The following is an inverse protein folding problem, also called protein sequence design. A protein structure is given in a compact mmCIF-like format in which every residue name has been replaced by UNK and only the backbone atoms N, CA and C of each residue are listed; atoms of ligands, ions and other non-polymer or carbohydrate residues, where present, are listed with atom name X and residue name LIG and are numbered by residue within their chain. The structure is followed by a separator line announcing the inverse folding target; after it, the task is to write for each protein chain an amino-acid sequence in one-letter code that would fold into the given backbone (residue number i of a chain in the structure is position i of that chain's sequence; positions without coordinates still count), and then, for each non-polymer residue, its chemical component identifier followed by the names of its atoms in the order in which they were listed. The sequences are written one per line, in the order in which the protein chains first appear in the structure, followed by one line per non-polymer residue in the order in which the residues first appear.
data_IF_080691938800
#
_entry.id   IF_080691938800
#
_cell.length_a   1.000
_cell.length_b   1.000
_cell.length_c   1.000
_cell.angle_alpha   90.00
_cell.angle_beta   90.00
_cell.angle_gamma   90.00
#
_symmetry.space_group_name_H-M   'P 1'
#
loop_
_entity.id
_entity.type
_entity.pdbx_description
1 polymer ?
#
# COMPACT_ATOMS: atom_id res chain seq x y z
N UNK A 1 -28.33 2.12 -4.77
CA UNK A 1 -27.10 2.34 -6.21
C UNK A 1 -25.99 1.62 -6.35
N UNK A 2 -26.13 0.61 -7.28
CA UNK A 2 -24.64 0.19 -7.90
C UNK A 2 -23.56 1.13 -7.66
N UNK A 3 -22.73 1.18 -6.91
CA UNK A 3 -21.09 1.92 -6.74
C UNK A 3 -20.84 1.80 -8.04
N UNK A 4 -20.52 2.69 -8.47
CA UNK A 4 -20.12 2.87 -9.94
C UNK A 4 -18.60 2.71 -9.89
N UNK A 5 -17.91 1.80 -8.88
CA UNK A 5 -16.81 1.05 -8.86
C UNK A 5 -16.85 -0.07 -8.03
N UNK A 6 -17.57 -1.02 -8.93
CA UNK A 6 -18.06 -2.43 -8.24
C UNK A 6 -17.39 -3.37 -9.02
N UNK A 7 -16.48 -3.18 -10.30
CA UNK A 7 -15.84 -4.54 -10.96
C UNK A 7 -14.47 -3.80 -11.60
N UNK A 8 -13.74 -4.66 -11.80
CA UNK A 8 -12.19 -4.47 -12.60
C UNK A 8 -12.42 -3.59 -13.45
N UNK A 9 -13.06 -3.54 -14.07
CA UNK A 9 -13.24 -2.41 -15.41
C UNK A 9 -13.71 -1.21 -15.05
N UNK A 10 -14.70 -0.70 -14.15
CA UNK A 10 -15.16 0.41 -13.76
C UNK A 10 -14.40 1.24 -13.50
N UNK A 11 -13.20 0.95 -12.80
CA UNK A 11 -11.77 1.67 -12.09
C UNK A 11 -11.09 2.40 -13.96
N UNK A 12 -11.35 2.03 -14.84
CA UNK A 12 -10.69 2.04 -15.78
C UNK A 12 -11.39 3.34 -16.81
N UNK A 13 -10.61 3.93 -17.68
CA UNK A 13 -11.58 4.72 -18.70
C UNK A 13 -12.25 4.33 -19.69
N UNK A 14 -11.64 2.76 -20.20
CA UNK A 14 -12.16 1.83 -21.04
C UNK A 14 -12.16 -0.10 -20.59
N UNK A 15 -12.95 -0.61 -20.47
CA UNK A 15 -12.74 -2.45 -20.29
C UNK A 15 -11.74 -2.75 -20.88
N UNK A 16 -11.15 -3.28 -20.16
CA UNK A 16 -9.51 -3.84 -20.04
C UNK A 16 -8.34 -2.70 -20.23
N UNK A 17 -8.78 -1.63 -20.13
CA UNK A 17 -7.48 -0.74 -20.34
C UNK A 17 -7.31 -0.71 -18.96
N UNK A 18 -6.09 0.73 -19.02
CA UNK A 18 -4.25 0.11 -18.48
C UNK A 18 -4.43 0.95 -17.32
N UNK A 19 -5.21 2.90 -17.65
CA UNK A 19 -4.95 4.34 -17.01
C UNK A 19 -6.40 4.34 -15.98
N UNK A 20 -6.82 4.37 -14.84
CA UNK A 20 -7.29 4.75 -13.84
C UNK A 20 -7.88 5.73 -14.36
N UNK A 21 -9.72 6.03 -13.96
CA UNK A 21 -10.32 6.65 -14.17
C UNK A 21 -9.75 7.60 -13.16
N UNK A 22 -9.91 9.15 -13.58
CA UNK A 22 -9.63 9.89 -13.00
C UNK A 22 -9.99 11.63 -12.83
N UNK A 23 -10.19 12.43 -12.19
CA UNK A 23 -10.50 13.60 -12.23
C UNK A 23 -10.32 15.00 -13.04
N UNK A 24 -8.87 14.40 -13.76
CA UNK A 24 -8.54 15.37 -14.67
C UNK A 24 -9.10 14.96 -15.94
N UNK A 25 -9.42 13.99 -16.31
CA UNK A 25 -9.96 13.51 -17.61
C UNK A 25 -8.54 12.76 -18.19
N UNK A 26 -7.77 12.52 -17.58
CA UNK A 26 -6.16 12.10 -18.16
C UNK A 26 -6.36 10.73 -18.90
N UNK A 27 -5.70 10.46 -19.88
CA UNK A 27 -5.80 9.12 -20.54
C UNK A 27 -4.82 8.50 -20.77
N UNK A 28 -3.61 9.13 -20.43
CA UNK A 28 -1.70 9.13 -20.69
C UNK A 28 -1.69 8.32 -19.07
N UNK A 29 -1.15 6.93 -19.17
CA UNK A 29 -0.47 6.70 -17.94
C UNK A 29 0.54 6.87 -17.24
N UNK A 30 1.37 7.53 -18.02
CA UNK A 30 2.45 8.45 -17.47
C UNK A 30 2.40 9.69 -16.94
N UNK A 31 1.60 10.56 -17.93
CA UNK A 31 0.90 12.08 -17.49
C UNK A 31 0.11 11.66 -16.38
N UNK A 32 -0.76 10.63 -16.19
CA UNK A 32 -1.73 10.47 -15.12
C UNK A 32 -0.39 10.25 -13.16
N UNK A 33 0.54 9.36 -13.90
CA UNK A 33 1.18 8.89 -12.40
C UNK A 33 1.93 10.23 -12.38
N UNK A 34 2.53 11.59 -13.24
CA UNK A 34 3.19 12.67 -12.91
C UNK A 34 2.47 13.91 -12.44
N UNK A 35 0.81 13.76 -12.74
CA UNK A 35 -0.41 14.20 -11.89
C UNK A 35 -0.41 14.16 -10.50
N UNK A 36 -0.85 12.69 -10.52
CA UNK A 36 -0.96 12.21 -9.12
C UNK A 36 -0.32 12.28 -8.10
N UNK A 37 1.41 11.92 -8.32
CA UNK A 37 2.43 12.28 -7.81
C UNK A 37 2.55 13.82 -7.06
N UNK A 38 2.53 14.59 -8.34
CA UNK A 38 2.62 15.62 -7.84
C UNK A 38 1.50 16.32 -6.77
N UNK A 39 0.03 16.34 -6.90
CA UNK A 39 -0.83 16.14 -6.38
C UNK A 39 -0.33 15.52 -5.14
N UNK A 40 -0.40 14.51 -4.59
CA UNK A 40 -0.78 13.59 -3.86
C UNK A 40 0.56 14.53 -2.47
N UNK A 41 2.11 14.44 -3.46
CA UNK A 41 2.83 15.06 -2.34
C UNK A 41 2.74 16.47 -1.90
N UNK A 42 1.67 17.33 -2.54
CA UNK A 42 1.29 18.56 -2.49
C UNK A 42 -0.05 18.15 -0.79
N UNK A 43 -0.81 17.80 -0.93
CA UNK A 43 -1.25 17.02 -0.02
C UNK A 43 -0.74 16.23 1.28
N UNK A 44 0.17 15.76 1.22
CA UNK A 44 1.17 15.13 2.25
C UNK A 44 1.78 16.72 3.08
N UNK A 45 2.22 17.58 2.20
CA UNK A 45 2.88 18.85 2.43
C UNK A 45 1.86 19.44 3.53
N UNK A 46 0.72 19.06 3.30
CA UNK A 46 -0.19 19.86 4.19
C UNK A 46 -0.69 19.34 5.37
N UNK A 47 -0.53 17.92 5.06
CA UNK A 47 -0.48 17.23 6.39
C UNK A 47 0.39 17.63 7.27
N UNK A 48 1.50 17.74 6.74
CA UNK A 48 3.30 17.14 7.65
C UNK A 48 2.86 18.78 8.46
N UNK A 49 2.60 19.82 7.29
CA UNK A 49 2.39 20.94 7.91
C UNK A 49 1.24 21.32 9.09
N UNK A 50 0.29 20.54 9.28
CA UNK A 50 -0.76 20.36 10.30
C UNK A 50 -1.79 21.55 9.89
N UNK A 51 -1.42 21.72 8.40
CA UNK A 51 -2.57 22.34 7.54
C UNK A 51 -4.27 22.11 7.53
N UNK A 52 -3.75 20.41 7.28
CA UNK A 52 -4.94 19.71 7.35
C UNK A 52 -4.82 18.55 8.85
N UNK A 53 -6.13 18.47 9.70
CA UNK A 53 -6.00 17.54 10.85
C UNK A 53 -7.15 16.42 10.28
N UNK A 54 -6.54 15.48 10.59
CA UNK A 54 -7.43 14.30 10.77
C UNK A 54 -7.58 13.83 11.85
N UNK A 55 -8.68 12.81 12.46
CA UNK A 55 -8.48 12.14 13.68
C UNK A 55 -7.30 11.38 13.82
N UNK A 56 -6.93 10.92 14.77
CA UNK A 56 -5.95 9.66 14.63
C UNK A 56 -6.83 8.72 15.46
N UNK A 57 -8.35 8.30 14.84
CA UNK A 57 -8.60 6.89 15.60
C UNK A 57 -7.60 5.65 15.53
N UNK A 58 -6.86 5.57 15.04
CA UNK A 58 -6.16 3.97 14.72
C UNK A 58 -6.93 2.79 14.11
N UNK A 59 -7.87 3.15 13.36
CA UNK A 59 -9.37 2.28 12.85
C UNK A 59 -9.17 2.30 11.20
N UNK A 60 -10.30 1.63 10.67
CA UNK A 60 -9.95 1.88 9.01
C UNK A 60 -10.62 2.86 8.76
N UNK A 61 -11.49 3.71 9.85
CA UNK A 61 -11.64 5.36 9.09
C UNK A 61 -10.73 6.26 9.18
N UNK A 62 -9.22 6.48 10.14
CA UNK A 62 -8.69 6.90 10.16
C UNK A 62 -7.74 6.50 8.56
N UNK A 63 -7.07 5.27 8.40
CA UNK A 63 -6.71 4.93 7.22
C UNK A 63 -7.63 5.53 5.97
N UNK A 64 -8.95 5.68 5.87
CA UNK A 64 -9.89 5.78 4.57
C UNK A 64 -9.32 7.58 4.66
N UNK A 65 -9.54 7.99 5.47
CA UNK A 65 -9.33 9.70 5.63
C UNK A 65 -8.12 10.21 5.24
N UNK A 66 -7.27 9.19 5.76
CA UNK A 66 -5.82 9.83 4.77
C UNK A 66 -5.75 9.17 3.44
N UNK A 67 -6.04 7.99 2.81
CA UNK A 67 -6.12 8.31 1.26
C UNK A 67 -7.07 9.21 0.58
N UNK A 68 -8.17 9.55 1.32
CA UNK A 68 -9.29 10.56 0.68
C UNK A 68 -8.13 11.92 0.92
N UNK A 69 -7.68 11.97 1.48
CA UNK A 69 -6.96 13.63 1.71
C UNK A 69 -5.88 13.59 0.59
N UNK A 70 -5.27 12.75 1.01
CA UNK A 70 -4.16 12.63 -0.48
C UNK A 70 -4.30 12.53 -1.98
N UNK A 71 -5.36 11.49 -2.38
CA UNK A 71 -6.20 10.95 -3.13
C UNK A 71 -7.44 12.05 -3.79
N UNK A 72 -8.47 12.78 -2.79
CA UNK A 72 -9.19 13.46 -3.31
C UNK A 72 -9.69 14.14 -4.83
N UNK A 73 -8.49 14.70 -4.87
CA UNK A 73 -8.13 15.70 -5.62
C UNK A 73 -7.85 14.98 -7.05
N UNK A 74 -7.41 13.41 -6.72
CA UNK A 74 -7.34 12.72 -8.40
C UNK A 74 -8.13 11.53 -8.49
N UNK A 75 -8.75 11.31 -7.66
CA UNK A 75 -9.93 10.06 -7.49
C UNK A 75 -11.01 10.23 -7.54
N UNK A 76 -12.27 9.72 -7.86
CA UNK A 76 -13.72 9.87 -7.07
C UNK A 76 -13.55 9.10 -5.78
N UNK A 77 -13.07 7.70 -6.33
CA UNK A 77 -13.29 6.74 -4.79
C UNK A 77 -12.36 6.83 -3.99
N UNK A 78 -11.62 8.22 -4.00
CA UNK A 78 -10.67 8.11 -2.80
C UNK A 78 -11.66 8.06 -1.29
N UNK A 79 -10.60 7.11 -0.28
CA UNK A 79 -11.01 6.83 0.63
C UNK A 79 -11.96 5.73 1.36
N UNK A 80 -13.05 5.28 -0.46
CA UNK A 80 -13.48 4.13 -0.60
C UNK A 80 -12.57 2.56 -0.42
N UNK A 81 -13.08 1.89 -0.14
CA UNK A 81 -12.48 0.24 -0.11
C UNK A 81 -12.28 -0.18 -1.40
N UNK A 82 -11.83 -0.91 -1.66
CA UNK A 82 -11.93 -1.75 -3.21
C UNK A 82 -12.78 -2.54 -2.80
N UNK A 83 -13.64 -2.88 -3.93
CA UNK A 83 -14.44 -3.78 -4.18
C UNK A 83 -13.95 -5.09 -5.19
N UNK A 84 -13.04 -5.22 -5.40
CA UNK A 84 -12.70 -6.16 -6.30
C UNK A 84 -11.14 -7.10 -5.96
N UNK A 85 -10.77 -7.94 -6.23
CA UNK A 85 -9.39 -8.96 -5.68
C UNK A 85 -8.15 -7.95 -6.65
N UNK A 86 -6.98 -7.63 -5.39
CA UNK A 86 -6.21 -7.49 -6.50
C UNK A 86 -4.56 -8.25 -5.67
N UNK A 87 -3.46 -8.41 -6.68
CA UNK A 87 -2.40 -8.67 -6.91
C UNK A 87 -0.70 -7.93 -6.83
N UNK A 88 -0.03 -8.49 -6.26
CA UNK A 88 1.20 -7.49 -6.68
C UNK A 88 2.23 -9.13 -7.11
N UNK A 89 2.53 -8.95 -8.65
CA UNK A 89 3.18 -10.36 -9.10
C UNK A 89 2.41 -11.84 -8.44
N UNK A 90 2.86 -12.30 -7.70
CA UNK A 90 2.75 -14.06 -7.17
C UNK A 90 2.23 -13.35 -5.98
N UNK A 91 2.07 -12.68 -5.34
CA UNK A 91 1.15 -12.26 -4.01
C UNK A 91 -0.43 -11.37 -3.96
N UNK A 92 -1.03 -12.31 -3.79
CA UNK A 92 -2.25 -12.07 -3.46
C UNK A 92 -2.67 -11.66 -2.07
N UNK A 93 -3.37 -10.50 -2.23
CA UNK A 93 -4.05 -10.00 -0.97
C UNK A 93 -5.34 -10.03 -0.38
N UNK A 94 -5.81 -9.86 0.78
CA UNK A 94 -7.17 -10.04 1.03
C UNK A 94 -7.83 -9.67 -0.02
N UNK A 95 -9.25 -11.01 -0.04
CA UNK A 95 -10.68 -10.71 -0.23
C UNK A 95 -11.04 -9.21 -0.05
N UNK A 96 -11.68 -8.60 -1.27
CA UNK A 96 -11.85 -7.60 -0.71
C UNK A 96 -13.45 -7.63 0.41
N UNK A 97 -13.95 -8.61 0.87
CA UNK A 97 -15.08 -8.66 1.77
C UNK A 97 -14.01 -9.17 2.97
N UNK A 98 -12.49 -9.23 2.81
CA UNK A 98 -12.15 -9.73 4.35
C UNK A 98 -11.05 -8.44 4.48
N UNK A 99 -11.15 -7.08 3.93
CA UNK A 99 -10.38 -6.25 4.05
C UNK A 99 -10.75 -5.41 5.38
N UNK A 100 -12.18 -5.45 5.87
CA UNK A 100 -12.17 -4.66 7.23
C UNK A 100 -11.91 -5.84 8.37
N UNK A 101 -12.01 -6.92 8.21
CA UNK A 101 -10.95 -7.95 9.21
C UNK A 101 -9.72 -7.13 9.76
N UNK A 102 -9.25 -7.33 8.49
CA UNK A 102 -7.66 -6.96 8.30
C UNK A 102 -7.53 -5.65 9.71
N UNK A 103 -7.94 -4.70 8.67
CA UNK A 103 -8.19 -3.28 9.73
C UNK A 103 -8.46 -3.48 11.16
N UNK A 104 -9.44 -4.42 11.15
CA UNK A 104 -10.27 -4.43 12.76
C UNK A 104 -8.86 -4.80 13.54
N UNK A 105 -7.89 -5.98 12.69
CA UNK A 105 -7.19 -6.55 13.65
C UNK A 105 -5.65 -5.86 13.82
N UNK A 106 -5.62 -4.98 12.69
CA UNK A 106 -4.39 -3.50 12.89
C UNK A 106 -4.80 -2.97 13.80
N UNK A 107 -6.07 -2.43 13.78
CA UNK A 107 -6.63 -1.37 14.96
C UNK A 107 -6.72 -2.02 16.48
N UNK A 108 -7.02 -3.60 16.20
CA UNK A 108 -6.74 -4.01 18.05
C UNK A 108 -5.61 -4.33 18.25
N UNK A 109 -4.23 -4.14 17.44
CA UNK A 109 -2.93 -4.13 17.92
C UNK A 109 -2.33 -2.96 18.62
N UNK A 110 -2.50 -2.01 17.31
CA UNK A 110 -2.38 -0.84 17.88
C UNK A 110 -2.79 -0.25 19.43
N UNK A 111 -4.67 -0.82 19.53
CA UNK A 111 -5.17 -0.37 20.89
C UNK A 111 -4.49 -1.21 21.89
N UNK A 112 -3.86 -2.29 21.83
CA UNK A 112 -3.50 -3.04 23.05
C UNK A 112 -1.89 -3.02 23.59
N UNK A 113 -1.22 -2.08 22.61
CA UNK A 113 0.00 -2.27 22.87
C UNK A 113 0.59 -1.17 24.05
N UNK A 114 1.31 -0.92 24.13
CA UNK A 114 2.26 -0.10 25.43
C UNK A 114 3.19 0.94 25.03
N UNK A 115 3.08 1.30 23.56
CA UNK A 115 3.90 1.93 22.18
C UNK A 115 4.86 2.68 23.08
N UNK A 116 4.88 3.84 24.45
CA UNK A 116 5.30 4.52 25.50
C UNK A 116 6.21 4.23 26.00
N UNK A 117 6.43 2.86 26.57
CA UNK A 117 7.48 2.37 26.87
C UNK A 117 8.04 0.87 25.95
N UNK A 118 8.32 1.23 24.82
CA UNK A 118 8.44 0.16 23.94
C UNK A 118 10.27 0.80 23.94
N UNK A 119 11.12 0.04 24.01
CA UNK A 119 12.43 -0.30 23.25
C UNK A 119 12.49 -0.11 21.84
N UNK A 120 13.11 0.30 21.19
CA UNK A 120 13.42 0.19 19.47
C UNK A 120 13.24 -1.24 19.12
N UNK A 121 13.01 -2.57 19.77
CA UNK A 121 12.73 -3.54 19.44
C UNK A 121 11.91 -4.07 19.59
N UNK A 122 10.93 -3.68 20.62
CA UNK A 122 9.65 -4.02 20.52
C UNK A 122 8.87 -2.74 19.81
N UNK A 123 8.92 -1.76 19.58
CA UNK A 123 8.27 -0.76 18.42
C UNK A 123 8.49 -1.66 17.38
N UNK A 124 9.70 -2.06 16.84
CA UNK A 124 9.79 -2.35 15.70
C UNK A 124 9.06 -3.44 15.24
N UNK A 125 8.96 -4.75 16.22
CA UNK A 125 8.16 -5.59 16.10
C UNK A 125 6.67 -5.75 16.39
N UNK A 126 6.33 -4.84 17.39
CA UNK A 126 4.97 -4.51 17.14
C UNK A 126 4.29 -3.44 15.85
N UNK A 127 5.26 -2.38 15.13
CA UNK A 127 4.73 -1.99 14.03
C UNK A 127 5.15 -2.38 12.64
N UNK A 128 6.21 -3.44 12.63
CA UNK A 128 5.82 -4.81 12.01
C UNK A 128 4.65 -5.47 11.82
N UNK A 129 4.14 -6.32 12.86
CA UNK A 129 2.88 -6.50 13.48
C UNK A 129 1.37 -5.70 12.81
N UNK A 130 1.23 -4.36 12.81
CA UNK A 130 0.09 -3.55 12.42
C UNK A 130 0.37 -3.44 11.15
N UNK A 131 1.64 -3.26 10.49
CA UNK A 131 1.90 -3.06 9.32
C UNK A 131 1.66 -4.06 8.66
N UNK A 132 2.17 -5.20 8.71
CA UNK A 132 1.56 -6.40 7.78
C UNK A 132 0.10 -6.87 7.79
N UNK A 133 -0.70 -6.50 8.96
CA UNK A 133 -2.35 -6.61 8.81
C UNK A 133 -2.72 -5.81 7.81
N UNK A 134 -2.40 -4.19 7.85
CA UNK A 134 -2.53 -3.16 7.19
C UNK A 134 -2.38 -3.20 5.40
N UNK A 135 -0.79 -4.26 5.21
CA UNK A 135 -0.29 -4.32 3.99
C UNK A 135 -1.21 -5.54 3.00
N UNK A 136 -2.02 -6.28 4.30
CA UNK A 136 -2.13 -7.98 3.64
C UNK A 136 -3.54 -7.53 2.72
N UNK A 137 -4.37 -6.52 4.20
CA UNK A 137 -5.32 -6.39 3.51
C UNK A 137 -6.01 -5.32 2.25
N UNK A 138 -4.64 -4.37 2.13
CA UNK A 138 -4.57 -3.68 0.78
C UNK A 138 -5.87 -3.14 0.69
N UNK A 139 -6.11 -2.01 1.41
CA UNK A 139 -7.75 -1.60 1.41
C UNK A 139 -8.29 -0.79 0.23
N UNK A 140 -7.51 -0.17 -0.42
CA UNK A 140 -7.87 0.65 -1.78
C UNK A 140 -7.46 0.11 -3.02
N UNK A 141 -8.12 0.90 -3.96
CA UNK A 141 -7.24 0.00 -5.26
C UNK A 141 -6.16 0.88 -5.85
N UNK A 142 -5.71 1.83 -5.29
CA UNK A 142 -4.24 2.50 -5.81
C UNK A 142 -4.05 3.31 -4.23
N UNK A 143 -2.85 3.62 -3.95
CA UNK A 143 -2.28 4.55 -2.94
C UNK A 143 -2.04 3.39 -1.82
N UNK A 144 -1.97 2.68 -1.72
CA UNK A 144 -1.97 1.84 -0.32
C UNK A 144 -0.89 2.03 0.31
N UNK A 145 0.36 2.02 -0.51
CA UNK A 145 2.00 2.50 -0.15
C UNK A 145 1.88 3.26 0.87
N UNK A 146 1.36 4.59 0.17
CA UNK A 146 1.55 6.15 0.57
C UNK A 146 0.42 6.41 1.92
N UNK A 147 -0.45 5.63 2.31
CA UNK A 147 -1.52 5.98 2.98
C UNK A 147 -1.12 4.95 3.92
N UNK A 148 -0.75 4.27 4.09
CA UNK A 148 -0.02 3.06 5.02
C UNK A 148 0.94 3.54 5.69
N UNK A 149 1.99 4.47 4.89
CA UNK A 149 2.95 5.05 5.75
C UNK A 149 3.00 6.47 6.36
N UNK A 150 1.75 6.85 5.99
CA UNK A 150 1.33 7.97 7.07
C UNK A 150 0.33 7.35 8.07
N UNK A 151 0.07 6.62 7.84
CA UNK A 151 -0.84 5.71 9.02
C UNK A 151 0.09 5.67 10.40
N UNK A 152 1.45 4.41 9.92
CA UNK A 152 2.41 4.35 10.72
C UNK A 152 3.34 5.26 11.17
N UNK A 153 3.48 6.36 10.14
CA UNK A 153 4.15 7.73 10.87
C UNK A 153 3.22 8.41 12.15
N UNK A 154 1.91 7.73 12.09
CA UNK A 154 0.60 8.22 13.20
C UNK A 154 0.98 6.89 14.12
N UNK A 155 0.94 5.94 14.25
CA UNK A 155 0.91 5.40 15.15
C UNK A 155 2.10 5.04 15.84
N UNK A 156 3.73 5.19 15.16
CA UNK A 156 5.06 6.04 15.82
C UNK A 156 4.63 6.93 16.87
N UNK A 157 3.57 8.29 16.93
CA UNK A 157 3.63 9.14 17.62
C UNK A 157 2.90 8.48 18.89
N UNK A 158 2.64 7.20 19.24
CA UNK A 158 1.87 6.85 20.35
C UNK A 158 3.61 6.25 21.12
N UNK A 159 4.67 6.23 20.61
CA UNK A 159 5.89 6.09 20.87
C UNK A 159 7.03 6.81 21.01
N UNK A 160 8.29 7.04 21.47
CA UNK A 160 9.18 7.51 21.48
C UNK A 160 9.86 7.83 20.74
N UNK A 161 9.48 7.02 19.67
CA UNK A 161 9.94 6.57 17.98
C UNK A 161 9.33 7.75 17.14
N UNK A 162 9.99 8.67 15.98
CA UNK A 162 9.23 8.13 14.93
C UNK A 162 10.12 7.54 13.62
N UNK A 163 9.17 7.40 12.20
CA UNK A 163 9.38 6.57 11.26
C UNK A 163 10.06 7.42 10.07
N UNK A 164 11.36 7.51 9.93
CA UNK A 164 12.29 8.02 9.07
C UNK A 164 12.53 7.14 7.72
N UNK A 165 11.43 8.00 6.74
CA UNK A 165 11.88 7.03 5.22
C UNK A 165 12.93 7.68 3.82
N UNK A 166 13.58 8.22 4.45
CA UNK A 166 14.72 8.57 3.96
C UNK A 166 15.68 7.52 3.69
N UNK A 167 16.19 6.76 2.45
CA UNK A 167 17.21 5.96 2.45
C UNK A 167 18.25 6.35 3.32
N UNK A 168 18.70 7.78 3.00
CA UNK A 168 19.93 8.35 3.46
C UNK A 168 19.94 8.68 5.17
N UNK A 169 19.27 8.66 5.73
CA UNK A 169 18.76 8.23 7.12
C UNK A 169 18.57 6.76 7.95
N UNK A 170 17.46 5.74 6.98
CA UNK A 170 17.31 4.38 7.27
C UNK A 170 18.06 3.31 6.77
N UNK A 171 18.33 3.75 5.94
CA UNK A 171 19.79 2.62 4.83
C UNK A 171 18.29 2.10 4.12
N UNK A 172 17.12 2.24 4.85
CA UNK A 172 15.86 0.86 3.83
C UNK A 172 15.53 1.76 2.14
N UNK A 173 15.85 1.30 1.90
CA UNK A 173 15.81 1.57 0.07
C UNK A 173 14.32 0.75 -0.23
N UNK A 174 13.93 1.53 -1.61
CA UNK A 174 12.64 1.13 -2.12
C UNK A 174 12.58 -0.56 -2.27
N UNK A 175 13.77 -1.39 -2.76
CA UNK A 175 13.63 -2.63 -3.34
C UNK A 175 13.83 -3.27 -1.68
N UNK A 176 14.36 -2.94 -0.78
CA UNK A 176 14.59 -3.13 0.82
C UNK A 176 13.41 -3.39 1.37
N UNK A 177 12.57 -2.17 1.08
CA UNK A 177 10.89 -2.33 1.66
C UNK A 177 9.99 -3.10 1.28
N UNK A 178 9.59 -2.92 -0.39
CA UNK A 178 9.28 -3.76 -1.50
C UNK A 178 9.31 -5.39 -1.25
N UNK A 179 10.27 -5.80 -1.12
CA UNK A 179 11.04 -7.48 -0.58
C UNK A 179 10.49 -7.59 0.69
N UNK A 180 10.89 -6.93 1.78
CA UNK A 180 10.03 -7.13 3.30
C UNK A 180 8.35 -7.50 3.26
N UNK A 181 7.77 -5.94 2.68
CA UNK A 181 6.51 -6.21 2.06
C UNK A 181 6.06 -7.27 1.80
N UNK A 182 6.65 -7.97 0.68
CA UNK A 182 5.98 -8.69 -0.21
C UNK A 182 5.80 -10.23 0.83
N UNK A 183 7.22 -10.29 1.62
CA UNK A 183 7.62 -11.61 2.37
C UNK A 183 6.49 -11.64 3.65
N UNK A 184 5.67 -10.41 3.42
CA UNK A 184 5.15 -10.46 5.30
C UNK A 184 3.81 -10.55 4.85
N UNK A 185 3.07 -11.40 3.64
CA UNK A 185 2.01 -11.90 3.78
C UNK A 185 1.40 -13.49 4.77
N UNK A 186 0.81 -13.85 4.47
CA UNK A 186 -0.11 -15.30 5.33
C UNK A 186 0.74 -16.11 4.49
N UNK A 187 1.40 -17.23 5.19
CA UNK A 187 1.03 -18.71 4.59
C UNK A 187 0.10 -18.74 3.91
N UNK A 188 0.34 -19.97 2.88
CA UNK A 188 -0.35 -20.58 2.48
C UNK A 188 -1.69 -21.27 2.70
N UNK A 189 -3.17 -20.79 2.77
CA UNK A 189 -3.87 -21.21 3.58
C UNK A 189 -4.13 -20.29 5.19
N UNK A 190 -3.51 -19.64 5.41
CA UNK A 190 -3.80 -18.54 7.04
C UNK A 190 -3.87 -17.75 6.94
N UNK A 191 -4.59 -16.73 7.55
CA UNK A 191 -4.93 -15.83 7.78
C UNK A 191 -4.14 -14.73 8.43
N UNK A 192 -3.52 -14.98 9.30
CA UNK A 192 -2.72 -14.44 10.22
C UNK A 192 -0.93 -13.96 9.04
N UNK A 193 -1.10 -12.56 8.96
CA UNK A 193 0.21 -12.21 8.44
C UNK A 193 1.55 -12.77 9.03
N UNK A 194 2.74 -12.84 8.21
CA UNK A 194 4.14 -13.24 9.05
C UNK A 194 4.96 -12.13 9.19
N UNK A 195 5.23 -11.28 9.87
CA UNK A 195 5.73 -9.79 10.14
C UNK A 195 7.09 -10.19 10.26
N UNK A 196 8.00 -11.06 10.23
CA UNK A 196 9.52 -10.92 10.26
C UNK A 196 10.30 -10.39 9.45
N UNK A 197 9.97 -10.36 8.19
CA UNK A 197 10.64 -9.75 6.92
C UNK A 197 10.56 -8.18 7.41
N UNK A 198 9.45 -7.79 8.10
CA UNK A 198 9.51 -6.49 8.28
C UNK A 198 10.23 -5.89 9.70
N UNK A 199 10.44 -6.64 10.58
CA UNK A 199 10.93 -6.17 11.98
C UNK A 199 12.51 -5.34 11.41
N UNK A 200 13.41 -5.75 10.80
CA UNK A 200 14.67 -5.40 10.84
C UNK A 200 14.79 -3.57 9.63
N UNK A 201 13.50 -3.77 8.99
CA UNK A 201 13.00 -3.16 8.23
C UNK A 201 12.21 -1.49 9.37
N UNK A 202 11.47 -1.60 9.84
CA UNK A 202 11.04 -0.77 11.15
C UNK A 202 12.17 -0.65 12.22
N UNK A 203 12.87 -1.53 12.41
CA UNK A 203 14.14 -1.48 13.74
C UNK A 203 15.09 0.15 13.17
N UNK A 204 15.19 -0.23 11.55
CA UNK A 204 16.16 1.12 10.57
C UNK A 204 15.24 1.87 10.43
N UNK A 205 13.53 2.29 10.23
CA UNK A 205 13.10 3.02 10.17
C UNK A 205 12.76 3.99 11.45
N UNK A 206 13.44 3.42 12.75
CA UNK A 206 12.70 4.08 13.96
C UNK A 206 13.90 5.02 14.48
N UNK A 207 13.54 6.19 14.43
CA UNK A 207 14.55 6.94 14.71
C UNK A 207 13.72 7.89 16.33
N UNK A 208 14.97 7.94 17.37
CA UNK A 208 14.26 8.73 18.79
C UNK A 208 13.81 10.05 18.40
N UNK A 209 12.65 10.20 18.84
CA UNK A 209 12.02 11.54 18.92
C UNK A 209 13.42 12.50 19.84
N UNK A 210 13.91 13.46 18.93
CA UNK A 210 14.17 14.38 19.87
C UNK A 210 13.32 14.92 20.64
N UNK A 211 13.24 15.58 22.20
CA UNK A 211 11.90 15.97 22.45
C UNK A 211 12.08 17.50 21.76
N UNK A 212 11.03 18.04 20.93
CA UNK A 212 10.71 19.43 20.40
C UNK A 212 10.97 20.27 21.98
N UNK A 213 12.36 20.61 21.11
CA UNK A 213 12.89 22.40 21.79
C UNK A 213 11.87 22.93 21.52
N UNK A 214 11.09 24.06 22.53
CA UNK A 214 10.17 24.89 22.52
C UNK A 214 10.40 25.91 21.10
N UNK A 215 9.64 26.02 20.39
CA UNK A 215 10.06 27.08 19.19
C UNK A 215 10.27 28.50 19.15
N UNK A 216 11.78 28.36 18.64
CA UNK A 216 12.53 29.56 18.77
C UNK A 216 11.75 30.49 17.18
N UNK A 217 11.09 30.89 17.80
CA UNK A 217 10.26 31.86 16.58
C UNK A 217 11.32 32.74 16.28
N UNK A 218 12.40 32.19 14.64
CA UNK A 218 12.37 32.59 13.83
C UNK A 218 12.22 32.74 12.39
N UNK A 219 12.10 33.70 12.18
CA UNK A 219 11.65 34.38 10.80
C UNK A 219 11.39 33.54 9.30
N UNK A 220 10.35 33.61 8.81
CA UNK A 220 9.37 33.14 7.73
C UNK A 220 10.87 32.86 6.53
N UNK A 221 11.82 32.51 6.39
CA UNK A 221 12.70 33.20 5.04
C UNK A 221 13.96 32.09 5.11
N UNK A 222 13.81 30.83 5.14
CA UNK A 222 14.98 29.94 4.61
C UNK A 222 14.45 28.51 4.60
N UNK A 223 14.45 28.51 3.26
CA UNK A 223 14.21 26.97 2.56
C UNK A 223 14.60 25.72 3.14
N UNK A 224 14.31 24.89 2.92
CA UNK A 224 14.46 23.36 2.46
C UNK A 224 13.28 22.20 2.99
N UNK A 225 12.42 22.11 2.43
CA UNK A 225 12.03 20.67 2.02
C UNK A 225 11.66 20.73 0.81
N UNK A 226 12.50 20.08 0.29
CA UNK A 226 12.61 19.33 -1.04
C UNK A 226 13.52 18.22 -0.61
N UNK A 227 12.71 17.03 -0.45
CA UNK A 227 13.49 16.07 0.30
C UNK A 227 12.17 14.55 0.33
N UNK A 228 11.53 14.79 0.95
CA UNK A 228 10.47 14.41 2.05
C UNK A 228 9.85 13.28 1.12
N UNK A 229 9.67 13.82 -0.02
CA UNK A 229 8.73 12.62 -0.85
C UNK A 229 9.47 11.31 -1.68
N UNK A 230 10.61 10.76 -0.88
CA UNK A 230 11.03 9.37 -1.31
C UNK A 230 10.20 8.25 -1.39
N UNK A 231 8.74 8.65 -1.94
CA UNK A 231 7.91 7.50 -2.41
C UNK A 231 8.25 7.13 -3.63
N UNK A 232 8.83 5.81 -3.84
CA UNK A 232 8.93 5.19 -5.30
C UNK A 232 7.43 5.46 -5.93
N UNK A 233 7.80 5.44 -7.31
CA UNK A 233 6.52 4.88 -8.12
C UNK A 233 5.80 3.57 -7.47
N UNK A 234 4.57 4.14 -7.39
CA UNK A 234 3.35 2.70 -7.37
C UNK A 234 3.50 1.65 -8.48
N UNK A 235 3.79 0.56 -7.99
CA UNK A 235 4.11 -0.76 -8.55
C UNK A 235 2.76 -1.56 -9.65
N UNK A 236 2.57 -0.26 -10.18
CA UNK A 236 1.57 -0.46 -11.73
C UNK A 236 2.12 -0.46 -12.87
N UNK A 237 3.75 -0.75 -12.60
CA UNK A 237 4.59 -1.58 -13.91
C UNK A 237 4.03 -2.76 -14.22
N UNK A 238 3.16 -3.55 -12.82
CA UNK A 238 3.01 -5.39 -12.71
C UNK A 238 1.78 -5.43 -13.13
N UNK A 239 1.25 -4.78 -14.07
CA UNK A 239 -0.35 -5.49 -14.63
C UNK A 239 0.08 -5.93 -15.97
N UNK A 240 0.51 -6.96 -15.89
CA UNK A 240 1.10 -7.50 -16.94
C UNK A 240 1.31 -9.23 -17.31
N UNK A 241 0.18 -9.69 -16.99
CA UNK A 241 0.37 -11.59 -17.51
C UNK A 241 -0.99 -11.98 -17.91
N UNK A 242 -1.13 -11.92 -18.94
CA UNK A 242 -2.05 -13.18 -20.39
C UNK A 242 -2.91 -13.55 -19.34
N UNK A 243 -4.26 -13.16 -19.57
CA UNK A 243 -5.89 -13.63 -19.57
C UNK A 243 -5.56 -13.61 -21.59
N UNK A 244 -4.70 -14.60 -21.90
CA UNK A 244 -4.90 -15.05 -23.47
C UNK A 244 -4.14 -16.29 -23.52
N UNK A 245 -4.83 -16.94 -23.36
CA UNK A 245 -4.69 -18.53 -24.00
C UNK A 245 -6.14 -19.15 -24.25
N UNK A 246 -6.39 -18.96 -25.39
CA UNK A 246 -7.07 -18.87 -26.22
C UNK A 246 -7.71 -20.83 -26.51
N UNK A 247 -8.37 -21.29 -25.72
CA UNK A 247 -8.55 -22.69 -25.76
C UNK A 247 -9.24 -22.89 -27.64
N UNK A 248 -7.91 -23.44 -28.20
CA UNK A 248 -8.66 -23.92 -29.46
C UNK A 248 -9.32 -25.04 -29.52
N UNK A 249 -10.55 -25.39 -30.61
CA UNK A 249 -11.14 -26.85 -30.67
C UNK A 249 -10.54 -27.91 -30.65
N UNK A 250 -10.74 -28.75 -29.79
CA UNK A 250 -9.94 -30.08 -30.40
C UNK A 250 -10.40 -30.96 -31.22
N UNK A 251 -9.69 -31.44 -32.70
CA UNK A 251 -9.87 -31.87 -33.79
C UNK A 251 -10.47 -33.14 -33.25
N UNK A 252 -11.49 -33.64 -34.14
CA UNK A 252 -11.85 -34.69 -34.22
C UNK A 252 -11.12 -36.22 -34.19
N UNK A 253 -11.18 -36.84 -33.64
CA UNK A 253 -10.60 -38.58 -34.13
C UNK A 253 -11.07 -39.38 -34.57
N UNK A 254 -10.59 -39.50 -36.09
CA UNK A 254 -11.42 -40.94 -37.16
C UNK A 254 -10.14 -41.80 -36.67
N UNK A 255 -10.47 -43.53 -36.93
CA UNK A 255 -9.95 -44.41 -37.26
C UNK A 255 -8.68 -45.38 -37.85
N UNK A 256 -8.20 -46.26 -37.48
CA UNK A 256 -7.83 -47.47 -38.09
C UNK A 256 -6.36 -46.95 -38.57
N UNK A 257 -5.49 -47.94 -38.44
CA UNK A 257 -5.30 -49.13 -38.12
C UNK A 257 -3.84 -49.61 -38.39
N UNK A 258 -3.58 -51.14 -38.52
CA UNK A 258 -2.07 -51.26 -37.17
C UNK A 258 -0.89 -51.77 -38.06
N UNK A 259 0.23 -52.55 -37.72
CA UNK A 259 1.02 -53.31 -37.85
C UNK A 259 2.37 -52.44 -37.53
N UNK A 260 3.35 -53.45 -37.20
CA UNK A 260 3.36 -54.99 -36.42
C UNK A 260 5.19 -55.09 -36.18
N UNK A 261 5.56 -55.72 -35.39
CA UNK A 261 6.13 -56.82 -35.13
C UNK A 261 7.87 -56.92 -35.16
N UNK A 262 8.79 -56.98 -34.10
CA UNK A 262 10.07 -57.41 -33.95
C UNK A 262 10.55 -56.87 -33.18
N UNK A 263 10.94 -57.63 -31.95
CA UNK A 263 12.47 -58.41 -31.69
C UNK A 263 13.79 -57.40 -31.66
N UNK A 264 13.98 -57.60 -30.51
CA UNK A 264 14.55 -58.41 -29.40
C UNK A 264 14.47 -58.29 -28.30
#
# INVERSE_FOLDING_TARGET
MATEFSSWDSYFWEPGGTVLRNLYGERDGAVLAQREYAETAKQQVKLDAGLVVIAKTYDAEHLRAIHKQLFANVYEWAGGLRSVGIRKGFNKFASPENVPRYLVEASQLVRSAHWSTMDRDAFASAAAEVFAHVNQGHPFREGNGRSSKIFMQHVAELSSFRLDYDPAVSGVTPEIWNQASMLSGPDIGRHEPVPESLVPVFRALAVERTPAAAPIVTDPGLARVMGRASFPYSATEATRARSDAGVAPRPASAPGRPYGVGRD
#
